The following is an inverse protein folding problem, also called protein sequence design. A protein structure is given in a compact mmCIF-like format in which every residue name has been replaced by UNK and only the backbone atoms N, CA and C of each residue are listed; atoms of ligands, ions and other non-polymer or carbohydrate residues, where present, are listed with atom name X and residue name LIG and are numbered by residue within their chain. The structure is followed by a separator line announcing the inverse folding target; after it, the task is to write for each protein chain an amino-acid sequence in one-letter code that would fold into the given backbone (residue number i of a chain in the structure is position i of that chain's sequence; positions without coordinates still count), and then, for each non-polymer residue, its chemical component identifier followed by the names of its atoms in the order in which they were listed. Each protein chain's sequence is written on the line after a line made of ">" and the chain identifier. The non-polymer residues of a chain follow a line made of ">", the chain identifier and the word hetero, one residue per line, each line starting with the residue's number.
data_IF_373993043888
#
_entry.id   IF_373993043888
#
_cell.length_a   1.000
_cell.length_b   1.000
_cell.length_c   1.000
_cell.angle_alpha   90.00
_cell.angle_beta   90.00
_cell.angle_gamma   90.00
#
_symmetry.space_group_name_H-M   'P 1'
#
loop_
_entity.id
_entity.type
_entity.pdbx_description
1 polymer ?
#
# COMPACT_ATOMS: atom_id res chain seq x y z
N UNK A 1 16.30 -8.57 5.26
CA UNK A 1 15.72 -6.83 5.51
C UNK A 1 14.25 -6.89 6.37
N UNK A 2 13.64 -7.63 6.36
CA UNK A 2 12.31 -7.83 8.03
C UNK A 2 13.37 -8.00 9.29
N UNK A 3 14.70 -7.24 9.28
CA UNK A 3 14.59 -7.36 10.87
C UNK A 3 15.27 -6.38 11.70
N UNK A 4 15.42 -5.39 10.76
CA UNK A 4 16.22 -3.82 11.70
C UNK A 4 15.07 -2.93 12.12
N UNK A 5 13.75 -2.84 11.08
CA UNK A 5 13.16 -1.76 11.13
C UNK A 5 12.19 -2.13 12.72
N UNK A 6 11.94 -3.71 13.31
CA UNK A 6 11.20 -3.80 14.42
C UNK A 6 11.98 -3.39 15.56
N UNK A 7 13.59 -3.33 15.75
CA UNK A 7 14.33 -2.88 16.58
C UNK A 7 14.24 -1.60 16.60
N UNK A 8 14.19 -0.47 15.81
CA UNK A 8 14.42 0.55 16.12
C UNK A 8 13.30 1.28 16.72
N UNK A 9 11.93 0.57 16.23
CA UNK A 9 10.86 1.34 17.26
C UNK A 9 10.37 1.04 18.59
N UNK A 10 11.29 0.04 18.88
CA UNK A 10 11.05 -0.68 20.29
C UNK A 10 12.10 0.20 21.30
N UNK A 11 12.97 0.82 20.97
CA UNK A 11 14.03 1.50 21.85
C UNK A 11 13.40 3.34 22.13
N UNK A 12 13.06 3.75 20.93
CA UNK A 12 12.94 5.53 21.27
C UNK A 12 11.43 5.69 21.23
N UNK A 13 10.18 4.85 21.29
CA UNK A 13 8.86 5.43 21.40
C UNK A 13 8.20 5.03 22.68
N UNK A 14 8.31 4.00 23.46
CA UNK A 14 7.66 3.74 24.80
C UNK A 14 5.97 3.62 24.25
N UNK A 15 5.89 3.15 23.07
CA UNK A 15 4.59 3.07 23.07
C UNK A 15 4.32 1.55 22.12
N UNK A 16 3.26 0.43 22.40
CA UNK A 16 2.79 -0.93 22.54
C UNK A 16 3.21 -1.00 20.72
N UNK A 17 4.60 -1.40 20.31
CA UNK A 17 4.83 -1.84 18.92
C UNK A 17 3.82 -2.64 17.89
N UNK A 18 2.94 -3.25 18.76
CA UNK A 18 1.91 -4.42 18.14
C UNK A 18 0.72 -3.65 17.61
N UNK A 19 0.43 -2.63 17.82
CA UNK A 19 -1.17 -1.88 17.49
C UNK A 19 -0.76 -1.03 16.13
N UNK A 20 0.73 -0.33 16.30
CA UNK A 20 1.02 0.03 15.00
C UNK A 20 1.29 -0.32 14.03
N UNK A 21 1.93 -1.36 13.52
CA UNK A 21 2.35 -2.23 13.01
C UNK A 21 0.80 -3.12 12.46
N UNK A 22 -0.12 -3.75 13.25
CA UNK A 22 -1.40 -4.45 13.10
C UNK A 22 -2.51 -3.28 12.29
N UNK A 23 -2.03 -2.13 12.57
CA UNK A 23 -2.82 -1.26 11.92
C UNK A 23 -2.40 -1.17 10.30
N UNK A 24 -0.97 -0.94 10.43
CA UNK A 24 -0.34 -0.56 8.65
C UNK A 24 -0.33 -2.14 8.31
N UNK A 25 -0.21 -2.95 9.02
CA UNK A 25 -0.71 -4.62 7.83
C UNK A 25 -1.80 -4.79 7.54
N UNK A 26 -2.89 -4.68 8.43
CA UNK A 26 -4.42 -4.40 8.21
C UNK A 26 -5.09 -3.80 7.00
N UNK A 27 -4.49 -1.86 7.40
CA UNK A 27 -4.61 -0.92 6.03
C UNK A 27 -4.30 -1.24 5.04
N UNK A 28 -2.88 -1.85 4.57
CA UNK A 28 -2.43 -2.41 3.69
C UNK A 28 -2.89 -3.75 2.91
N UNK A 29 -3.32 -4.37 3.88
CA UNK A 29 -4.21 -5.76 3.24
C UNK A 29 -5.84 -5.62 3.01
N UNK A 30 -6.46 -5.29 3.79
CA UNK A 30 -7.63 -4.79 3.54
C UNK A 30 -8.02 -3.48 2.16
N UNK A 31 -6.88 -2.48 1.92
CA UNK A 31 -7.15 -2.08 0.85
C UNK A 31 -6.89 -2.95 -0.38
N UNK A 32 -5.68 -3.30 -0.20
CA UNK A 32 -4.97 -4.73 -1.37
C UNK A 32 -6.05 -5.28 -1.75
N UNK A 33 -6.73 -6.55 -0.73
CA UNK A 33 -7.53 -7.06 -1.17
C UNK A 33 -9.29 -6.38 -1.93
N UNK A 34 -9.47 -5.50 -1.34
CA UNK A 34 -10.31 -4.32 -1.91
C UNK A 34 -9.86 -4.13 -3.29
N UNK A 35 -8.59 -3.67 -3.56
CA UNK A 35 -8.32 -2.90 -4.74
C UNK A 35 -8.15 -4.59 -5.74
N UNK A 36 -7.73 -5.66 -5.33
CA UNK A 36 -7.95 -7.11 -6.39
C UNK A 36 -8.92 -7.49 -6.91
N UNK A 37 -10.20 -7.30 -5.33
CA UNK A 37 -11.61 -7.75 -6.15
C UNK A 37 -12.17 -6.94 -7.37
N UNK A 38 -12.00 -5.36 -7.36
CA UNK A 38 -12.35 -4.78 -8.40
C UNK A 38 -11.72 -4.97 -9.36
N UNK A 39 -10.53 -4.82 -9.38
CA UNK A 39 -9.26 -4.77 -10.29
C UNK A 39 -9.63 -5.72 -11.59
N UNK A 40 -10.15 -6.96 -11.42
CA UNK A 40 -10.73 -7.97 -12.66
C UNK A 40 -11.86 -7.11 -13.11
N UNK A 41 -12.82 -6.92 -12.76
CA UNK A 41 -13.95 -6.08 -13.34
C UNK A 41 -13.75 -4.92 -13.90
N UNK A 42 -12.77 -3.85 -13.10
CA UNK A 42 -12.23 -2.79 -14.30
C UNK A 42 -11.53 -3.40 -15.19
N UNK A 43 -10.88 -4.33 -15.31
CA UNK A 43 -10.05 -4.45 -16.03
C UNK A 43 -10.90 -5.05 -17.91
N UNK A 44 -11.52 -6.29 -17.45
CA UNK A 44 -12.47 -6.89 -18.12
C UNK A 44 -13.87 -5.12 -19.40
N UNK A 45 -13.78 -4.27 -18.34
CA UNK A 45 -14.72 -3.09 -18.55
C UNK A 45 -13.96 -1.87 -19.02
N UNK A 46 -12.79 -1.71 -19.21
CA UNK A 46 -11.89 -0.57 -19.05
C UNK A 46 -10.73 -1.20 -19.61
N UNK A 47 -10.67 -2.06 -19.93
CA UNK A 47 -9.15 -2.96 -20.51
C UNK A 47 -8.21 -2.88 -19.49
N UNK A 48 -6.98 -4.15 -19.38
CA UNK A 48 -5.81 -4.05 -18.31
C UNK A 48 -4.90 -2.90 -18.38
N UNK A 49 -4.49 -2.27 -19.69
CA UNK A 49 -3.45 -1.82 -19.37
C UNK A 49 -4.11 0.12 -19.16
N UNK A 50 -5.81 0.24 -19.07
CA UNK A 50 -5.89 1.43 -18.21
C UNK A 50 -5.68 0.93 -16.64
N UNK A 51 -6.04 -0.03 -16.37
CA UNK A 51 -5.95 -0.36 -14.61
C UNK A 51 -4.66 -0.07 -14.64
N UNK A 52 -3.84 -0.72 -14.81
CA UNK A 52 -2.12 -0.47 -15.03
C UNK A 52 -1.78 0.99 -14.88
N UNK A 53 -2.37 1.55 -15.29
CA UNK A 53 -1.94 3.18 -15.20
C UNK A 53 -2.51 3.90 -14.01
N UNK A 54 -3.54 3.69 -13.74
CA UNK A 54 -4.27 3.38 -12.73
C UNK A 54 -3.82 3.31 -11.53
N UNK A 55 -3.58 2.18 -11.54
CA UNK A 55 -2.65 1.51 -10.44
C UNK A 55 -1.06 2.45 -10.07
N UNK A 56 -0.64 2.74 -10.97
CA UNK A 56 0.55 3.27 -11.48
C UNK A 56 0.42 4.66 -10.78
N UNK A 57 -0.83 5.39 -11.23
CA UNK A 57 -0.91 7.04 -10.68
C UNK A 57 -1.21 6.82 -9.27
N UNK A 58 -1.46 5.60 -8.34
CA UNK A 58 -1.54 5.82 -7.00
C UNK A 58 -0.37 5.28 -6.62
N UNK A 59 0.47 4.47 -6.95
CA UNK A 59 1.45 4.09 -6.74
C UNK A 59 2.92 5.52 -6.87
N UNK A 60 2.68 6.83 -7.73
CA UNK A 60 3.44 7.58 -7.84
C UNK A 60 3.66 8.83 -6.37
N UNK A 61 2.67 8.84 -6.09
CA UNK A 61 2.75 10.06 -5.26
C UNK A 61 3.35 9.35 -3.69
N UNK A 62 3.09 8.32 -3.70
CA UNK A 62 3.58 7.37 -1.85
C UNK A 62 5.29 8.14 -1.65
N UNK A 63 6.07 8.06 -3.13
CA UNK A 63 7.61 8.38 -2.53
C UNK A 63 7.84 9.59 -2.08
N UNK A 64 7.16 10.41 -2.74
CA UNK A 64 6.70 12.40 -2.29
C UNK A 64 5.60 12.21 -1.04
N UNK A 65 4.82 11.49 -0.87
CA UNK A 65 4.34 11.50 0.66
C UNK A 65 4.83 11.31 1.83
N UNK A 66 6.17 10.24 1.39
CA UNK A 66 7.25 9.60 2.11
C UNK A 66 8.34 10.34 2.53
N UNK A 67 8.36 11.01 1.57
CA UNK A 67 9.83 11.57 0.99
C UNK A 67 9.13 13.16 2.21
N UNK A 68 8.13 13.74 2.29
CA UNK A 68 7.56 14.65 3.39
C UNK A 68 6.80 15.00 4.79
N UNK A 69 6.63 13.20 5.10
CA UNK A 69 5.71 12.73 5.94
C UNK A 69 5.93 13.70 7.30
N UNK A 70 5.20 14.02 7.98
CA UNK A 70 5.31 14.64 8.93
C UNK A 70 4.60 14.24 10.33
N UNK A 71 3.82 13.24 9.85
CA UNK A 71 3.16 12.34 10.65
C UNK A 71 3.32 10.51 10.27
N UNK A 72 3.27 9.41 11.14
CA UNK A 72 2.52 8.51 10.85
C UNK A 72 1.29 8.29 10.18
N UNK A 73 0.36 8.96 10.46
CA UNK A 73 -0.90 8.92 9.58
C UNK A 73 -0.57 9.10 7.96
N UNK A 74 0.52 10.07 8.00
CA UNK A 74 0.99 9.91 6.25
C UNK A 74 2.06 8.59 5.48
N UNK A 75 2.69 7.92 6.45
CA UNK A 75 3.17 6.57 6.22
C UNK A 75 1.91 5.80 6.26
N UNK A 76 1.10 5.61 6.92
CA UNK A 76 0.00 4.68 6.80
C UNK A 76 -0.89 4.84 6.23
N UNK A 77 -0.72 6.17 4.93
CA UNK A 77 -2.11 6.59 3.75
C UNK A 77 -1.49 6.61 2.57
N UNK A 78 0.05 6.93 2.82
CA UNK A 78 1.34 6.20 1.79
C UNK A 78 1.22 4.16 1.33
N UNK A 79 0.93 4.07 2.48
CA UNK A 79 1.20 2.32 2.56
C UNK A 79 -0.77 1.99 1.72
N UNK A 80 -1.37 2.75 2.50
CA UNK A 80 -3.05 2.44 1.63
C UNK A 80 -3.06 2.57 0.46
N UNK A 81 -2.16 3.66 -0.44
CA UNK A 81 -2.07 3.93 -1.57
C UNK A 81 -1.14 2.98 -2.22
N UNK A 82 0.31 1.95 -1.67
CA UNK A 82 0.82 1.08 -2.21
C UNK A 82 -0.02 0.15 -2.11
N UNK A 83 -1.15 -0.01 -1.52
CA UNK A 83 -2.30 -1.56 -1.73
C UNK A 83 -2.77 -1.66 -2.45
N UNK A 84 -3.10 0.06 -2.92
CA UNK A 84 -4.58 0.10 -4.41
C UNK A 84 -3.27 -0.68 -5.55
N UNK A 85 -1.94 0.81 -5.31
CA UNK A 85 -0.70 0.17 -6.57
C UNK A 85 -0.57 -1.41 -7.01
N UNK A 86 -0.59 -1.99 -5.70
CA UNK A 86 -0.21 -3.72 -5.94
C UNK A 86 -1.43 -4.38 -6.28
N UNK A 87 -2.63 -4.04 -5.63
CA UNK A 87 -3.67 -4.36 -6.06
C UNK A 87 -4.43 -4.53 -7.75
N UNK A 88 -3.88 -3.22 -8.26
CA UNK A 88 -4.37 -3.09 -10.02
C UNK A 88 -3.26 -3.45 -10.16
N UNK A 89 -1.96 -3.21 -10.18
CA UNK A 89 -0.45 -3.58 -11.17
C UNK A 89 -0.94 -4.94 -10.91
N UNK A 90 -0.52 -5.49 -10.01
CA UNK A 90 -0.02 -7.02 -9.72
C UNK A 90 -1.20 -8.19 -10.49
N UNK A 91 -2.28 -7.49 -9.96
CA UNK A 91 -3.54 -8.68 -11.54
C UNK A 91 -3.63 -8.30 -12.50
N UNK A 92 -3.07 -7.27 -13.00
CA UNK A 92 -2.45 -7.04 -14.43
C UNK A 92 -1.42 -7.92 -15.12
N UNK A 93 -0.53 -8.15 -14.21
CA UNK A 93 0.47 -8.79 -14.22
C UNK A 93 0.93 -10.33 -14.27
N UNK A 94 0.26 -10.49 -13.60
CA UNK A 94 0.07 -12.01 -13.08
C UNK A 94 -1.07 -12.97 -13.79
N UNK A 95 -2.41 -12.23 -13.85
CA UNK A 95 -3.42 -13.06 -14.50
C UNK A 95 -3.41 -12.17 -15.82
N UNK A 96 -2.38 -12.52 -16.59
CA UNK A 96 -1.84 -12.69 -17.84
C UNK A 96 -3.09 -13.40 -18.71
#
# INVERSE_FOLDING_TARGET
>A
ERTVVPLIGAEEFGVASTTLVTSFIVSFGVVKACANLVSGQLADTWGRKRVLILGWLFGLPVPFIISWAPSWSWIAAANALLGINQGFAWSMTVIM
#
